data_IF_315607853232
#
_entry.id   IF_315607853232
#
_cell.length_a   1.000
_cell.length_b   1.000
_cell.length_c   1.000
_cell.angle_alpha   90.00
_cell.angle_beta   90.00
_cell.angle_gamma   90.00
#
_symmetry.space_group_name_H-M   'P 1'
#
loop_
_entity.id
_entity.type
_entity.pdbx_description
1 polymer ?
#
# COMPACT_ATOMS: atom_id res chain seq x y z
N UNK A 1 15.84 12.01 7.59
CA UNK A 1 14.59 11.97 8.74
C UNK A 1 13.64 10.66 8.85
N UNK A 2 13.24 10.60 9.96
CA UNK A 2 12.00 9.30 9.65
C UNK A 2 10.90 9.71 10.98
N UNK A 3 9.90 9.76 10.63
CA UNK A 3 8.47 9.72 11.44
C UNK A 3 7.36 8.18 11.71
N UNK A 4 7.51 7.70 12.65
CA UNK A 4 6.55 7.11 12.92
C UNK A 4 5.37 7.46 12.46
N UNK A 5 3.75 6.76 11.91
CA UNK A 5 2.49 7.56 11.67
C UNK A 5 1.61 6.92 12.28
N UNK A 6 1.86 7.00 13.47
CA UNK A 6 0.38 5.91 14.25
C UNK A 6 -1.01 6.79 14.02
N UNK A 7 -2.30 5.88 13.55
CA UNK A 7 -3.39 6.39 13.28
C UNK A 7 -3.37 6.03 11.81
N UNK A 8 -2.89 6.48 11.02
CA UNK A 8 -2.93 6.75 9.10
C UNK A 8 -3.28 4.90 8.94
N UNK A 9 -2.71 4.30 9.37
CA UNK A 9 -3.44 2.91 8.79
C UNK A 9 -4.88 2.67 9.01
N UNK A 10 -5.86 2.95 9.93
CA UNK A 10 -6.39 3.20 10.62
C UNK A 10 -7.85 4.09 9.82
N UNK A 11 -7.01 5.31 9.13
CA UNK A 11 -7.44 6.02 8.42
C UNK A 11 -8.00 5.08 6.71
N UNK A 12 -6.87 4.37 6.65
CA UNK A 12 -7.15 3.57 5.20
C UNK A 12 -8.05 2.51 5.07
N UNK A 13 -8.12 1.99 6.34
CA UNK A 13 -9.08 0.69 6.53
C UNK A 13 -10.02 1.06 7.21
N UNK A 14 -10.60 2.19 7.42
CA UNK A 14 -11.66 2.68 7.44
C UNK A 14 -12.24 3.31 5.89
N UNK A 15 -11.63 3.65 5.06
CA UNK A 15 -11.82 4.16 3.74
C UNK A 15 -11.67 5.88 3.99
N UNK A 16 -11.15 6.42 4.79
CA UNK A 16 -11.01 8.02 5.06
C UNK A 16 -9.83 8.35 4.58
N UNK A 17 -9.62 8.44 3.13
CA UNK A 17 -8.13 8.65 2.22
C UNK A 17 -7.89 10.13 2.07
N UNK A 18 -9.12 11.10 2.17
CA UNK A 18 -8.77 12.49 2.26
C UNK A 18 -9.80 13.12 3.28
N UNK A 19 -9.72 14.50 3.38
CA UNK A 19 -10.60 15.04 4.52
C UNK A 19 -9.66 16.09 5.26
N UNK A 20 -10.31 16.69 6.59
CA UNK A 20 -9.54 17.66 6.55
C UNK A 20 -8.64 16.75 8.30
N UNK A 21 -9.51 15.82 8.98
CA UNK A 21 -8.83 15.08 9.75
C UNK A 21 -7.90 14.12 9.71
N UNK A 22 -7.76 13.23 8.66
CA UNK A 22 -5.93 12.88 8.13
C UNK A 22 -5.30 14.01 7.56
N UNK A 23 -5.34 14.92 7.33
CA UNK A 23 -4.56 16.10 7.01
C UNK A 23 -3.64 16.81 7.55
N UNK A 24 -4.62 16.69 8.97
CA UNK A 24 -4.09 17.60 10.27
C UNK A 24 -3.51 16.28 11.00
N UNK A 25 -3.71 15.22 11.06
CA UNK A 25 -2.92 13.92 11.36
C UNK A 25 -1.43 13.76 10.66
N UNK A 26 -1.69 14.19 9.59
CA UNK A 26 -0.53 13.82 8.58
C UNK A 26 -0.10 15.05 8.82
N UNK A 27 -0.07 16.01 8.95
CA UNK A 27 0.92 17.26 8.89
C UNK A 27 2.06 17.35 10.32
N UNK A 28 1.03 16.85 11.03
CA UNK A 28 1.05 16.52 12.72
C UNK A 28 2.51 16.03 12.77
N UNK A 29 2.43 14.54 11.82
CA UNK A 29 3.49 13.15 12.22
C UNK A 29 4.90 13.65 11.62
N UNK A 30 4.53 14.39 10.28
CA UNK A 30 5.02 14.93 8.94
C UNK A 30 5.91 16.05 9.17
N UNK A 31 5.62 16.73 10.05
CA UNK A 31 6.11 18.16 10.42
C UNK A 31 7.46 18.20 10.62
N UNK A 32 8.22 16.89 11.59
CA UNK A 32 9.87 16.57 11.44
C UNK A 32 10.58 16.30 10.71
N UNK A 33 9.71 16.42 9.61
CA UNK A 33 10.17 15.60 8.38
C UNK A 33 10.52 16.30 6.88
N UNK A 34 9.18 17.34 7.05
CA UNK A 34 8.89 18.68 6.49
C UNK A 34 10.10 19.62 6.55
N UNK A 35 10.51 19.80 7.96
CA UNK A 35 11.54 20.65 8.68
C UNK A 35 12.28 20.01 8.48
N UNK A 36 13.27 18.86 8.15
CA UNK A 36 14.36 18.53 7.63
C UNK A 36 14.76 18.59 6.71
N UNK A 37 14.02 19.71 5.55
CA UNK A 37 13.97 19.54 4.66
C UNK A 37 14.45 18.57 2.99
N UNK A 38 13.91 17.81 3.49
CA UNK A 38 13.42 16.86 2.14
C UNK A 38 13.27 16.75 1.46
N UNK A 39 13.77 16.03 -0.18
CA UNK A 39 13.25 16.39 -1.65
C UNK A 39 12.62 15.28 -1.91
N UNK A 40 12.68 14.49 -1.19
CA UNK A 40 12.10 12.59 -0.89
C UNK A 40 11.37 12.35 -0.30
N UNK A 41 10.43 11.69 0.07
CA UNK A 41 9.92 10.93 1.15
C UNK A 41 9.32 9.17 0.36
N UNK A 42 9.94 8.42 1.30
CA UNK A 42 9.75 6.68 0.67
C UNK A 42 8.33 6.40 1.84
N UNK A 43 7.39 5.93 1.06
CA UNK A 43 5.98 5.12 1.49
C UNK A 43 6.20 4.07 2.19
N UNK A 44 6.89 4.26 3.62
CA UNK A 44 7.33 3.00 4.22
C UNK A 44 6.47 2.08 4.36
N UNK A 45 4.90 2.14 4.92
CA UNK A 45 3.79 1.46 5.00
C UNK A 45 2.99 0.92 3.87
N UNK A 46 2.38 -0.40 3.40
CA UNK A 46 1.99 -1.04 2.21
C UNK A 46 0.84 0.09 2.33
N UNK A 47 0.06 0.76 3.13
CA UNK A 47 -0.93 1.60 3.41
C UNK A 47 -0.81 2.73 2.45
N UNK A 48 -0.06 3.09 2.62
CA UNK A 48 0.64 4.73 2.56
C UNK A 48 0.39 5.15 1.05
N UNK A 49 0.27 4.28 -0.01
CA UNK A 49 -0.13 5.05 -1.54
C UNK A 49 -1.19 5.23 -1.23
N UNK A 50 -2.55 4.93 -0.06
CA UNK A 50 -3.49 5.25 -0.81
C UNK A 50 -3.62 6.55 -0.17
N UNK A 51 -3.00 7.42 0.92
CA UNK A 51 -3.01 8.48 1.44
C UNK A 51 -1.88 9.63 0.39
N UNK A 52 -1.28 8.91 -0.65
CA UNK A 52 -0.42 9.59 -1.34
C UNK A 52 -1.15 11.15 -1.49
N UNK A 53 -1.92 11.54 -2.06
CA UNK A 53 -2.82 12.71 -2.37
C UNK A 53 -2.39 13.45 -1.01
N UNK A 54 -2.89 13.05 -0.10
CA UNK A 54 -2.84 14.04 1.25
C UNK A 54 -1.38 13.87 1.88
N UNK A 55 -0.76 12.81 1.77
CA UNK A 55 0.71 13.14 2.30
C UNK A 55 1.22 14.46 1.01
N UNK A 56 1.25 14.15 -0.27
CA UNK A 56 1.58 15.15 -0.86
C UNK A 56 1.77 16.51 -1.04
N UNK A 57 0.23 17.00 -0.74
CA UNK A 57 -0.22 18.58 -0.04
C UNK A 57 0.27 18.56 1.15
N UNK A 58 0.68 17.83 2.11
CA UNK A 58 1.38 18.34 3.39
C UNK A 58 2.68 18.35 3.16
N UNK A 59 3.68 17.93 2.13
CA UNK A 59 4.59 17.85 2.46
C UNK A 59 4.80 18.89 0.75
N UNK A 60 4.30 19.01 0.45
CA UNK A 60 4.15 19.74 -0.99
C UNK A 60 5.00 19.41 -2.20
N UNK A 61 4.83 20.02 -3.06
CA UNK A 61 5.21 19.63 -4.54
C UNK A 61 6.44 19.37 -5.41
N UNK A 62 7.42 19.91 -4.15
CA UNK A 62 8.92 20.09 -3.79
C UNK A 62 9.64 18.77 -3.24
N UNK A 63 8.38 17.52 -3.16
CA UNK A 63 8.98 16.71 -2.43
C UNK A 63 8.26 15.31 -3.05
N UNK A 64 9.27 14.69 -3.88
CA UNK A 64 9.14 13.17 -4.74
C UNK A 64 8.36 11.81 -3.57
N UNK A 65 7.51 11.75 -4.18
CA UNK A 65 6.94 10.64 -3.34
C UNK A 65 6.96 9.08 -3.68
N UNK A 66 8.01 8.33 -2.86
CA UNK A 66 8.68 7.36 -3.40
C UNK A 66 7.88 6.41 -3.14
N UNK A 67 6.98 4.91 -3.47
CA UNK A 67 6.36 3.69 -3.19
C UNK A 67 7.04 2.52 -2.71
N UNK A 68 7.21 1.92 -1.61
CA UNK A 68 7.89 0.82 -1.76
C UNK A 68 7.60 0.00 -2.59
N UNK A 69 6.01 -0.50 -2.68
CA UNK A 69 4.60 -1.15 -3.26
C UNK A 69 5.43 -1.33 -4.92
N UNK A 70 5.96 -0.18 -5.76
CA UNK A 70 6.28 0.08 -6.70
C UNK A 70 7.57 -0.58 -7.18
N UNK A 71 8.31 -0.36 -6.05
CA UNK A 71 9.76 -0.93 -6.50
C UNK A 71 10.03 -2.23 -5.86
N UNK A 72 9.31 -2.56 -5.22
CA UNK A 72 9.18 -3.90 -4.68
C UNK A 72 8.73 -4.81 -6.12
N UNK A 73 7.72 -3.88 -7.12
CA UNK A 73 7.46 -4.90 -8.26
C UNK A 73 8.13 -4.81 -9.04
N UNK A 74 8.96 -3.39 -9.30
CA UNK A 74 10.23 -3.78 -10.68
C UNK A 74 11.18 -4.58 -10.11
N UNK A 75 11.48 -4.56 -8.82
CA UNK A 75 12.51 -5.48 -8.23
C UNK A 75 12.55 -7.14 -8.88
N UNK A 76 10.94 -7.80 -8.62
CA UNK A 76 10.33 -8.90 -8.92
C UNK A 76 10.58 -8.97 -10.26
N UNK A 77 9.94 -8.56 -11.06
CA UNK A 77 10.01 -8.72 -12.46
C UNK A 77 11.80 -8.64 -12.81
N UNK A 78 12.51 -7.58 -12.40
CA UNK A 78 13.36 -7.87 -12.88
C UNK A 78 14.71 -8.96 -12.38
N UNK A 79 13.62 -9.68 -11.11
CA UNK A 79 14.55 -11.03 -10.91
C UNK A 79 13.93 -11.87 -11.59
N UNK A 80 12.76 -11.63 -12.01
CA UNK A 80 11.92 -12.90 -12.61
C UNK A 80 12.35 -13.10 -13.94
N UNK A 81 12.60 -11.79 -15.12
CA UNK A 81 13.46 -11.97 -16.17
C UNK A 81 14.63 -12.39 -16.16
N UNK A 82 15.79 -11.63 -15.31
CA UNK A 82 17.01 -12.50 -14.95
C UNK A 82 17.17 -14.05 -14.91
N UNK A 83 16.10 -14.43 -14.29
CA UNK A 83 16.31 -15.97 -14.06
C UNK A 83 15.50 -16.33 -15.26
N UNK A 84 14.94 -16.09 -15.92
CA UNK A 84 13.92 -17.48 -16.96
C UNK A 84 12.76 -17.23 -16.84
N UNK A 85 12.56 -16.69 -15.42
CA UNK A 85 11.10 -17.26 -14.95
C UNK A 85 9.92 -16.58 -15.17
N UNK A 86 9.89 -15.38 -15.90
CA UNK A 86 9.14 -14.74 -16.09
C UNK A 86 8.09 -15.27 -17.28
N UNK A 87 6.63 -15.39 -16.48
CA UNK A 87 6.10 -15.70 -17.17
C UNK A 87 5.55 -15.67 -19.37
N UNK A 88 5.18 -16.26 -20.22
CA UNK A 88 4.95 -15.88 -21.04
C UNK A 88 3.96 -14.72 -21.55
N UNK A 89 4.06 -13.62 -22.02
CA UNK A 89 3.52 -12.28 -22.72
C UNK A 89 1.98 -13.23 -23.19
N UNK A 90 1.99 -14.72 -23.57
CA UNK A 90 0.16 -14.94 -23.67
C UNK A 90 -0.28 -15.45 -22.51
N UNK A 91 0.15 -15.75 -21.55
CA UNK A 91 -0.35 -16.72 -20.35
C UNK A 91 -1.40 -15.23 -20.22
N UNK A 92 -2.88 -15.92 -19.77
CA UNK A 92 -3.54 -15.50 -19.01
C UNK A 92 -3.56 -15.70 -17.48
N UNK A 93 -3.20 -14.45 -16.64
CA UNK A 93 -2.76 -14.49 -15.45
C UNK A 93 -4.03 -15.17 -14.72
N UNK A 94 -3.82 -16.27 -13.59
CA UNK A 94 -5.21 -16.55 -12.28
C UNK A 94 -4.45 -15.46 -11.18
N UNK A 95 -5.50 -15.13 -10.56
CA UNK A 95 -5.14 -14.76 -9.34
C UNK A 95 -5.95 -15.39 -7.90
N UNK A 96 -5.47 -15.65 -7.04
CA UNK A 96 -6.55 -16.35 -6.16
C UNK A 96 -5.71 -15.59 -4.86
N UNK A 97 -6.87 -15.02 -3.77
CA UNK A 97 -6.99 -14.42 -2.66
C UNK A 97 -7.01 -15.14 -1.40
N UNK A 98 -6.54 -14.86 -0.56
CA UNK A 98 -6.26 -15.59 1.10
C UNK A 98 -6.55 -14.96 2.00
N UNK A 99 -7.53 -15.35 2.52
CA UNK A 99 -7.35 -14.10 4.50
C UNK A 99 -7.40 -15.47 5.37
N UNK A 100 -6.29 -14.84 6.56
CA UNK A 100 -5.99 -16.10 7.64
C UNK A 100 -7.59 -14.97 8.50
N UNK A 101 -8.04 -13.90 8.47
CA UNK A 101 -9.05 -13.38 9.18
C UNK A 101 -10.51 -13.50 8.82
N UNK A 102 -11.31 -12.76 8.80
CA UNK A 102 -12.63 -12.59 8.30
C UNK A 102 -12.62 -12.28 6.47
N UNK A 103 -12.73 -13.39 5.80
CA UNK A 103 -13.17 -12.95 4.30
C UNK A 103 -14.15 -11.86 4.03
N UNK A 104 -14.87 -11.43 4.82
CA UNK A 104 -15.89 -10.50 3.98
C UNK A 104 -15.08 -8.93 4.19
N UNK A 105 -14.70 -9.03 5.86
CA UNK A 105 -13.90 -7.87 5.81
C UNK A 105 -12.86 -7.58 5.15
N UNK A 106 -11.94 -8.83 4.56
CA UNK A 106 -10.70 -8.68 3.58
C UNK A 106 -11.37 -8.58 2.26
N UNK A 107 -12.01 -8.82 2.03
CA UNK A 107 -12.79 -8.77 0.42
C UNK A 107 -13.47 -7.59 0.59
N UNK A 108 -13.79 -6.80 1.40
CA UNK A 108 -15.03 -6.01 1.35
C UNK A 108 -14.21 -4.81 1.19
N UNK A 109 -12.45 -4.86 2.08
CA UNK A 109 -11.54 -3.44 2.56
C UNK A 109 -10.71 -3.89 0.65
N UNK A 110 -10.07 -5.11 0.74
CA UNK A 110 -9.59 -5.73 -0.62
C UNK A 110 -10.02 -4.99 -2.28
N UNK A 111 -11.67 -5.04 -2.15
CA UNK A 111 -12.36 -4.68 -3.14
C UNK A 111 -11.85 -2.76 -3.15
N UNK A 112 -12.38 -2.19 -2.04
CA UNK A 112 -11.97 -0.92 -2.17
C UNK A 112 -10.58 -0.51 -2.90
N UNK A 113 -9.66 -1.05 -2.29
CA UNK A 113 -7.89 -0.65 -2.37
C UNK A 113 -7.61 -0.98 -3.86
N UNK A 114 -7.73 -2.62 -4.46
CA UNK A 114 -7.39 -2.90 -5.46
C UNK A 114 -8.23 -3.11 -6.61
N UNK A 115 -9.57 -2.64 -6.67
CA UNK A 115 -10.94 -2.68 -7.46
C UNK A 115 -10.95 -3.62 -8.11
N UNK A 116 -11.48 -3.39 -9.13
CA UNK A 116 -11.60 -5.22 -9.86
C UNK A 116 -10.91 -6.43 -9.84
N UNK A 117 -9.28 -5.89 -9.81
CA UNK A 117 -8.70 -6.91 -8.77
C UNK A 117 -8.79 -8.06 -8.82
N UNK A 118 -9.53 -7.46 -7.26
CA UNK A 118 -9.43 -8.30 -6.28
C UNK A 118 -10.87 -9.50 -6.71
N UNK A 119 -10.07 -10.54 -7.15
CA UNK A 119 -11.26 -11.71 -7.48
C UNK A 119 -11.47 -12.71 -6.06
N UNK A 120 -12.15 -13.87 -6.50
CA UNK A 120 -12.91 -14.53 -4.85
C UNK A 120 -12.02 -14.76 -3.72
N UNK A 121 -12.58 -14.47 -2.55
CA UNK A 121 -11.31 -14.63 -1.23
C UNK A 121 -11.84 -15.57 -0.62
N UNK A 122 -10.68 -16.85 -0.18
CA UNK A 122 -11.16 -17.82 0.24
C UNK A 122 -10.51 -17.62 2.08
N UNK A 123 -10.63 -18.21 2.97
CA UNK A 123 -10.18 -18.28 4.13
C UNK A 123 -9.29 -19.39 3.48
N UNK A 124 -8.09 -18.62 4.07
CA UNK A 124 -6.51 -19.57 4.76
C UNK A 124 -6.64 -20.83 5.48
N UNK A 125 -6.53 -22.04 5.45
CA UNK A 125 -6.32 -22.98 7.16
C UNK A 125 -5.51 -22.99 6.69
N UNK A 126 -4.51 -22.55 7.43
CA UNK A 126 -3.19 -23.35 8.37
C UNK A 126 -3.10 -24.56 8.26
N UNK A 127 -3.14 -25.44 7.60
CA UNK A 127 -3.20 -27.30 7.82
C UNK A 127 -3.09 -27.76 9.39
N UNK A 128 -3.85 -27.57 9.89
CA UNK A 128 -4.09 -28.59 11.10
C UNK A 128 -5.32 -28.81 10.73
N UNK A 129 -5.64 -29.93 9.61
CA UNK A 129 -6.47 -30.92 9.83
C UNK A 129 -5.71 -32.52 10.07
N UNK A 130 -5.42 -32.89 10.88
CA UNK A 130 -5.40 -34.38 11.58
C UNK A 130 -6.78 -35.02 11.51
#
# INVERSE_FOLDING_TARGET
SSAACPGLVEFVERNQVDGEEVALLTERLLSPVKDAGVDSLLLGCTHYPYLAPVIQRVMGDGVVLVSSANETAFAVRELLDSRGLAAPATQVAQRRFFSSGDVDAFATLGRRLLGPELGEVAAWHSGAAS
#
